data_IF_184329668858
#
_entry.id   IF_184329668858
#
_cell.length_a   1.000
_cell.length_b   1.000
_cell.length_c   1.000
_cell.angle_alpha   90.00
_cell.angle_beta   90.00
_cell.angle_gamma   90.00
#
_symmetry.space_group_name_H-M   'P 1'
#
loop_
_entity.id
_entity.type
_entity.pdbx_description
1 polymer ?
2 non-polymer ?
3 non-polymer ?
4 non-polymer ?
5 water ?
#
# COMPACT_ATOMS: atom_id res chain seq x y z
N UNK A 1 4.79 -8.27 -5.71
CA UNK A 1 4.30 -7.96 -7.09
C UNK A 1 4.70 -9.10 -8.01
N UNK A 2 3.69 -9.66 -8.69
CA UNK A 2 3.90 -10.69 -9.71
C UNK A 2 3.92 -9.99 -11.06
N UNK A 3 4.86 -10.38 -11.93
CA UNK A 3 4.89 -9.89 -13.30
C UNK A 3 5.47 -8.51 -13.44
N UNK A 4 6.16 -8.05 -12.40
CA UNK A 4 6.76 -6.74 -12.42
C UNK A 4 8.24 -6.76 -12.73
N UNK A 5 8.87 -5.61 -12.48
CA UNK A 5 10.31 -5.43 -12.72
C UNK A 5 10.91 -4.69 -11.52
N UNK A 6 12.22 -4.77 -11.37
CA UNK A 6 12.92 -4.01 -10.36
C UNK A 6 12.64 -2.53 -10.61
N UNK A 7 12.26 -1.81 -9.56
CA UNK A 7 12.18 -0.35 -9.65
C UNK A 7 13.57 0.23 -9.77
N UNK A 8 13.62 1.43 -10.33
CA UNK A 8 14.88 2.21 -10.24
C UNK A 8 15.07 2.72 -8.81
N UNK A 9 16.31 2.85 -8.35
CA UNK A 9 16.54 3.38 -7.02
C UNK A 9 15.95 4.79 -6.92
N UNK A 10 15.13 5.00 -5.89
CA UNK A 10 14.48 6.31 -5.67
C UNK A 10 13.28 6.63 -6.55
N UNK A 11 12.83 5.66 -7.33
CA UNK A 11 11.72 5.88 -8.27
C UNK A 11 10.37 6.13 -7.62
N UNK A 12 10.17 5.56 -6.44
CA UNK A 12 8.89 5.61 -5.74
C UNK A 12 9.20 6.09 -4.32
N UNK A 13 9.57 7.37 -4.15
CA UNK A 13 10.12 7.82 -2.85
C UNK A 13 9.09 7.94 -1.73
N UNK A 14 7.83 7.68 -2.08
CA UNK A 14 6.73 7.62 -1.10
C UNK A 14 6.49 6.19 -0.62
N UNK A 15 7.09 5.20 -1.27
CA UNK A 15 6.89 3.80 -0.84
C UNK A 15 7.68 3.51 0.43
N UNK A 16 7.01 2.93 1.43
CA UNK A 16 7.60 2.68 2.74
C UNK A 16 7.48 1.19 3.03
N UNK A 17 8.46 0.65 3.77
CA UNK A 17 8.40 -0.74 4.25
C UNK A 17 8.17 -0.78 5.76
N UNK A 18 7.15 -1.54 6.19
CA UNK A 18 6.88 -1.72 7.63
C UNK A 18 7.33 -3.09 8.10
N UNK A 19 8.28 -3.07 9.02
CA UNK A 19 8.77 -4.30 9.66
C UNK A 19 8.19 -4.42 11.05
N UNK A 20 7.77 -5.63 11.39
CA UNK A 20 7.40 -5.92 12.77
C UNK A 20 8.59 -6.60 13.40
N UNK A 21 8.98 -6.17 14.60
CA UNK A 21 10.27 -6.61 15.18
C UNK A 21 10.41 -8.15 15.27
N UNK A 22 11.45 -8.67 14.63
CA UNK A 22 11.65 -10.13 14.58
C UNK A 22 10.91 -10.86 13.48
N UNK A 23 10.01 -10.17 12.76
CA UNK A 23 9.14 -10.79 11.76
C UNK A 23 9.47 -10.37 10.34
N UNK A 24 10.41 -9.44 10.18
CA UNK A 24 10.75 -8.86 8.86
C UNK A 24 9.69 -7.90 8.31
N UNK A 25 9.87 -7.62 7.03
CA UNK A 25 8.88 -6.84 6.29
C UNK A 25 7.52 -7.52 6.29
N UNK A 26 6.49 -6.80 6.70
CA UNK A 26 5.14 -7.32 6.74
C UNK A 26 4.21 -6.61 5.76
N UNK A 27 4.28 -5.28 5.69
CA UNK A 27 3.43 -4.56 4.76
C UNK A 27 4.10 -3.33 4.27
N UNK A 28 3.50 -2.76 3.25
CA UNK A 28 3.92 -1.45 2.73
C UNK A 28 3.12 -0.33 3.38
N UNK A 29 3.51 0.88 3.05
CA UNK A 29 2.76 2.09 3.42
C UNK A 29 3.19 3.19 2.47
N UNK A 30 2.52 4.32 2.54
CA UNK A 30 2.91 5.49 1.75
C UNK A 30 3.12 6.68 2.63
N UNK A 31 4.13 7.47 2.30
CA UNK A 31 4.36 8.73 2.97
C UNK A 31 3.44 9.84 2.43
N UNK A 32 2.67 10.52 3.29
CA UNK A 32 1.76 11.58 2.83
C UNK A 32 2.10 12.94 3.40
N UNK A 33 2.98 13.01 4.41
CA UNK A 33 3.38 14.28 5.01
C UNK A 33 4.61 13.97 5.85
N UNK A 34 5.21 14.97 6.52
CA UNK A 34 6.40 14.60 7.30
C UNK A 34 6.11 13.63 8.43
N UNK A 35 4.86 13.59 8.90
CA UNK A 35 4.54 12.84 10.12
C UNK A 35 3.63 11.65 9.93
N UNK A 36 3.11 11.44 8.71
CA UNK A 36 2.03 10.47 8.55
C UNK A 36 2.22 9.57 7.34
N UNK A 37 1.85 8.31 7.55
CA UNK A 37 1.76 7.29 6.49
C UNK A 37 0.33 6.78 6.35
N UNK A 38 -0.02 6.34 5.14
CA UNK A 38 -1.24 5.57 4.90
C UNK A 38 -0.84 4.13 4.69
N UNK A 39 -1.60 3.21 5.28
CA UNK A 39 -1.36 1.76 5.06
C UNK A 39 -2.71 1.01 5.12
N UNK A 40 -2.68 -0.32 5.25
CA UNK A 40 -3.91 -1.14 5.31
C UNK A 40 -4.18 -1.55 6.74
N UNK A 41 -5.42 -1.33 7.19
CA UNK A 41 -5.78 -1.73 8.57
C UNK A 41 -5.51 -3.19 8.87
N UNK A 42 -5.66 -4.09 7.90
CA UNK A 42 -5.55 -5.52 8.21
C UNK A 42 -4.12 -5.93 8.59
N UNK A 43 -3.15 -5.09 8.31
CA UNK A 43 -1.75 -5.36 8.68
C UNK A 43 -1.52 -5.27 10.18
N UNK A 44 -2.44 -4.59 10.89
CA UNK A 44 -2.21 -4.19 12.30
C UNK A 44 -3.17 -4.89 13.22
N UNK A 45 -3.54 -6.12 12.89
CA UNK A 45 -4.48 -6.94 13.69
C UNK A 45 -3.69 -8.00 14.45
N UNK A 46 -3.90 -8.08 15.77
CA UNK A 46 -3.18 -9.07 16.56
C UNK A 46 -3.50 -10.49 16.12
N UNK A 47 -2.51 -11.36 16.27
CA UNK A 47 -2.81 -12.79 16.30
C UNK A 47 -2.29 -13.34 17.64
N UNK A 48 -2.57 -14.62 17.92
CA UNK A 48 -2.20 -15.19 19.23
C UNK A 48 -0.71 -15.07 19.57
N UNK A 49 0.15 -15.04 18.55
CA UNK A 49 1.59 -15.01 18.79
C UNK A 49 2.26 -13.66 18.66
N UNK A 50 1.55 -12.64 18.18
CA UNK A 50 2.19 -11.34 17.94
C UNK A 50 1.17 -10.20 17.92
N UNK A 51 1.46 -9.14 18.67
CA UNK A 51 0.55 -8.00 18.83
C UNK A 51 0.80 -6.95 17.72
N UNK A 52 0.36 -7.28 16.51
CA UNK A 52 0.53 -6.36 15.35
C UNK A 52 -0.17 -5.04 15.55
N UNK A 53 -1.15 -4.96 16.47
CA UNK A 53 -1.83 -3.70 16.73
C UNK A 53 -1.02 -2.73 17.60
N UNK A 54 0.08 -3.19 18.20
CA UNK A 54 0.85 -2.35 19.11
C UNK A 54 1.85 -1.52 18.31
N UNK A 55 1.69 -0.18 18.25
CA UNK A 55 2.60 0.62 17.42
C UNK A 55 4.06 0.44 17.76
N UNK A 56 4.35 0.08 19.00
CA UNK A 56 5.76 -0.05 19.42
C UNK A 56 6.47 -1.26 18.82
N UNK A 57 5.74 -2.15 18.15
CA UNK A 57 6.36 -3.34 17.56
C UNK A 57 6.94 -3.05 16.18
N UNK A 58 6.72 -1.85 15.67
CA UNK A 58 6.96 -1.59 14.24
C UNK A 58 8.13 -0.67 13.95
N UNK A 59 8.71 -0.85 12.78
CA UNK A 59 9.71 0.08 12.25
C UNK A 59 9.35 0.38 10.80
N UNK A 60 9.32 1.66 10.46
CA UNK A 60 9.15 2.11 9.07
C UNK A 60 10.48 2.47 8.47
N UNK A 61 10.72 1.93 7.27
CA UNK A 61 11.88 2.32 6.50
C UNK A 61 11.43 3.17 5.33
N UNK A 62 11.94 4.40 5.27
CA UNK A 62 11.65 5.33 4.18
C UNK A 62 12.88 5.41 3.30
N UNK A 63 12.68 5.58 1.99
CA UNK A 63 13.84 5.64 1.08
C UNK A 63 14.52 4.30 0.87
N UNK A 64 13.84 3.20 1.17
CA UNK A 64 14.41 1.87 1.05
C UNK A 64 14.31 1.38 -0.39
N UNK A 65 15.35 0.68 -0.85
CA UNK A 65 15.32 0.02 -2.13
C UNK A 65 15.40 -1.50 -1.98
N UNK A 66 16.42 -1.96 -1.24
CA UNK A 66 16.72 -3.38 -1.11
C UNK A 66 16.60 -3.76 0.36
N UNK A 67 15.74 -4.74 0.67
CA UNK A 67 15.51 -5.22 2.05
C UNK A 67 16.76 -5.75 2.74
N UNK A 68 17.77 -6.12 1.94
CA UNK A 68 19.05 -6.58 2.52
C UNK A 68 20.02 -5.45 2.77
N UNK A 69 19.61 -4.23 2.44
CA UNK A 69 20.45 -3.04 2.58
C UNK A 69 19.68 -1.91 3.24
N UNK A 70 19.18 -2.18 4.43
CA UNK A 70 18.35 -1.23 5.17
C UNK A 70 19.09 -0.07 5.80
N UNK A 71 20.42 -0.14 5.83
CA UNK A 71 21.25 0.93 6.37
C UNK A 71 21.93 1.69 5.24
N UNK A 72 21.52 1.45 3.99
CA UNK A 72 22.13 2.14 2.85
C UNK A 72 21.95 3.65 2.98
N UNK A 73 22.86 4.46 2.38
CA UNK A 73 22.68 5.92 2.43
C UNK A 73 21.32 6.36 1.96
N UNK A 74 20.75 7.28 2.74
CA UNK A 74 19.44 7.85 2.42
C UNK A 74 18.25 7.08 2.96
N UNK A 75 18.44 5.86 3.43
CA UNK A 75 17.35 5.13 4.08
C UNK A 75 17.12 5.76 5.44
N UNK A 76 15.86 6.03 5.75
CA UNK A 76 15.50 6.59 7.07
C UNK A 76 14.70 5.57 7.84
N UNK A 77 15.07 5.40 9.10
CA UNK A 77 14.39 4.46 9.99
C UNK A 77 13.59 5.26 11.00
N UNK A 78 12.32 4.87 11.14
CA UNK A 78 11.44 5.54 12.08
C UNK A 78 10.60 4.57 12.88
N UNK A 79 10.28 4.95 14.11
CA UNK A 79 9.29 4.22 14.89
C UNK A 79 7.91 4.84 14.66
N UNK A 80 6.90 4.15 15.17
CA UNK A 80 5.52 4.65 15.10
C UNK A 80 5.07 5.10 16.47
N UNK A 81 4.40 6.24 16.54
CA UNK A 81 3.75 6.56 17.79
C UNK A 81 2.31 6.10 17.92
N UNK A 82 1.61 5.93 16.80
CA UNK A 82 0.19 5.62 16.83
C UNK A 82 -0.19 4.93 15.54
N UNK A 83 -1.15 4.03 15.62
CA UNK A 83 -1.82 3.45 14.45
C UNK A 83 -3.28 3.80 14.60
N UNK A 84 -3.84 4.51 13.60
CA UNK A 84 -5.29 4.80 13.61
C UNK A 84 -5.92 3.93 12.52
N UNK A 85 -6.55 2.83 12.90
CA UNK A 85 -7.23 2.03 11.90
C UNK A 85 -8.63 2.57 11.71
N UNK A 86 -9.12 2.44 10.50
CA UNK A 86 -10.45 2.98 10.21
C UNK A 86 -11.48 2.33 11.15
N UNK A 87 -12.34 3.15 11.77
CA UNK A 87 -13.27 2.57 12.74
C UNK A 87 -14.24 1.58 12.14
N UNK A 88 -14.43 1.61 10.82
CA UNK A 88 -15.37 0.69 10.19
C UNK A 88 -14.70 -0.52 9.57
N UNK A 89 -13.38 -0.64 9.80
CA UNK A 89 -12.69 -1.82 9.29
C UNK A 89 -13.30 -3.12 9.79
N UNK A 90 -13.47 -4.06 8.86
CA UNK A 90 -14.07 -5.37 9.11
C UNK A 90 -12.99 -6.43 8.75
N UNK A 91 -12.48 -7.22 9.71
CA UNK A 91 -11.46 -8.23 9.41
C UNK A 91 -11.97 -9.47 8.68
N UNK A 92 -13.28 -9.57 8.44
CA UNK A 92 -13.84 -10.68 7.68
C UNK A 92 -14.05 -10.24 6.23
N UNK A 93 -14.70 -9.10 6.00
CA UNK A 93 -14.90 -8.64 4.61
C UNK A 93 -13.74 -7.79 4.09
N UNK A 94 -12.90 -7.30 5.01
CA UNK A 94 -11.83 -6.33 4.64
C UNK A 94 -12.39 -5.01 4.10
N UNK A 95 -13.66 -4.71 4.42
CA UNK A 95 -14.16 -3.38 4.12
C UNK A 95 -13.40 -2.36 4.97
N UNK A 96 -13.22 -1.16 4.39
CA UNK A 96 -12.54 -0.06 5.10
C UNK A 96 -11.13 -0.42 5.51
N UNK A 97 -10.42 -1.08 4.58
CA UNK A 97 -9.06 -1.55 4.88
C UNK A 97 -8.06 -0.42 4.68
N UNK A 98 -7.96 0.46 5.66
CA UNK A 98 -7.11 1.63 5.59
C UNK A 98 -6.74 2.02 7.02
N UNK A 99 -5.51 2.46 7.18
CA UNK A 99 -5.01 2.91 8.50
C UNK A 99 -4.07 4.07 8.30
N UNK A 100 -3.96 4.90 9.33
CA UNK A 100 -3.01 6.03 9.33
C UNK A 100 -1.96 5.76 10.38
N UNK A 101 -0.70 5.88 10.00
CA UNK A 101 0.42 5.59 10.92
C UNK A 101 1.16 6.87 11.20
N UNK A 102 1.28 7.22 12.48
CA UNK A 102 1.98 8.45 12.85
C UNK A 102 3.44 8.12 13.15
N UNK A 103 4.34 8.72 12.40
CA UNK A 103 5.76 8.57 12.66
C UNK A 103 6.14 9.20 13.98
N UNK A 104 7.10 8.57 14.67
CA UNK A 104 7.46 9.05 16.00
C UNK A 104 8.31 10.33 15.87
N UNK A 105 9.06 10.44 14.78
CA UNK A 105 9.88 11.60 14.42
C UNK A 105 9.62 11.87 12.92
N UNK A 106 9.54 13.15 12.49
CA UNK A 106 9.26 13.40 11.08
C UNK A 106 10.27 12.84 10.09
N UNK A 107 9.78 12.41 8.93
CA UNK A 107 10.64 12.09 7.80
C UNK A 107 11.34 13.36 7.34
N UNK A 108 12.56 13.19 6.84
CA UNK A 108 13.31 14.30 6.21
C UNK A 108 13.16 14.15 4.70
N UNK A 109 12.56 15.13 4.04
CA UNK A 109 12.37 15.01 2.60
C UNK A 109 13.72 15.08 1.91
N UNK A 110 13.89 14.25 0.89
CA UNK A 110 15.15 14.13 0.14
C UNK A 110 14.85 13.59 -1.25
N UNK A 111 15.87 13.32 -2.07
CA UNK A 111 15.56 12.73 -3.38
C UNK A 111 14.95 11.33 -3.24
N UNK A 112 15.22 10.68 -2.09
CA UNK A 112 14.80 9.30 -1.83
C UNK A 112 13.52 9.20 -1.02
N UNK A 113 13.10 10.31 -0.41
CA UNK A 113 11.99 10.31 0.55
C UNK A 113 11.11 11.52 0.24
N UNK A 114 9.90 11.26 -0.25
CA UNK A 114 9.02 12.34 -0.74
C UNK A 114 7.59 11.86 -0.61
N UNK A 115 6.66 12.73 -0.19
CA UNK A 115 5.26 12.30 -0.06
C UNK A 115 4.58 12.10 -1.40
N UNK A 116 3.62 11.18 -1.45
CA UNK A 116 2.71 11.09 -2.58
C UNK A 116 1.58 12.10 -2.41
N UNK A 117 1.01 12.56 -3.53
CA UNK A 117 -0.14 13.46 -3.46
C UNK A 117 -1.44 12.71 -3.20
N UNK A 118 -2.32 13.32 -2.40
CA UNK A 118 -3.63 12.78 -2.10
C UNK A 118 -4.69 13.35 -3.03
N UNK A 119 -5.58 12.50 -3.54
CA UNK A 119 -6.66 12.98 -4.42
C UNK A 119 -7.82 13.58 -3.61
N UNK A 120 -8.41 14.63 -4.14
CA UNK A 120 -9.62 15.17 -3.53
C UNK A 120 -10.76 14.16 -3.57
N UNK A 121 -11.72 14.35 -2.66
CA UNK A 121 -12.83 13.44 -2.54
C UNK A 121 -13.66 13.27 -3.81
N UNK A 122 -13.74 14.33 -4.61
CA UNK A 122 -14.50 14.27 -5.85
C UNK A 122 -13.77 13.65 -7.02
N UNK A 123 -12.48 13.34 -6.88
CA UNK A 123 -11.75 12.81 -8.04
C UNK A 123 -12.08 11.36 -8.36
N UNK A 124 -12.30 11.07 -9.63
CA UNK A 124 -12.55 9.71 -10.08
C UNK A 124 -11.33 9.21 -10.83
N UNK A 125 -10.78 8.09 -10.40
CA UNK A 125 -9.80 7.35 -11.19
C UNK A 125 -10.58 6.48 -12.18
N UNK A 126 -10.54 6.81 -13.47
CA UNK A 126 -11.45 6.19 -14.42
C UNK A 126 -11.07 4.76 -14.81
N UNK A 127 -12.07 3.93 -15.09
CA UNK A 127 -11.81 2.60 -15.59
C UNK A 127 -10.93 2.68 -16.82
N UNK A 128 -9.94 1.78 -16.89
CA UNK A 128 -9.03 1.77 -18.02
C UNK A 128 -7.74 2.49 -17.75
N UNK A 129 -7.68 3.36 -16.74
CA UNK A 129 -6.45 4.10 -16.48
C UNK A 129 -5.32 3.18 -16.04
N UNK A 130 -4.14 3.41 -16.60
CA UNK A 130 -2.93 2.74 -16.13
C UNK A 130 -2.47 3.35 -14.82
N UNK A 131 -2.11 2.43 -13.91
CA UNK A 131 -1.77 2.69 -12.50
C UNK A 131 -0.54 1.82 -12.17
N UNK A 132 0.25 2.21 -11.19
CA UNK A 132 1.41 1.41 -10.79
C UNK A 132 1.24 0.86 -9.41
N UNK A 133 1.55 -0.42 -9.24
CA UNK A 133 1.64 -1.03 -7.91
C UNK A 133 3.12 -1.32 -7.62
N UNK A 134 3.50 -1.11 -6.37
CA UNK A 134 4.91 -1.27 -5.94
C UNK A 134 4.96 -1.99 -4.62
N UNK A 135 6.00 -2.79 -4.41
CA UNK A 135 6.17 -3.43 -3.12
C UNK A 135 7.24 -4.49 -3.11
N UNK A 136 7.48 -4.98 -1.89
CA UNK A 136 8.42 -6.07 -1.64
C UNK A 136 7.71 -7.38 -1.37
N UNK A 137 6.46 -7.49 -1.81
CA UNK A 137 5.74 -8.76 -1.67
C UNK A 137 6.20 -9.87 -2.56
N UNK A 138 5.53 -10.99 -2.42
CA UNK A 138 5.82 -12.16 -3.22
C UNK A 138 5.78 -11.85 -4.70
N UNK A 139 6.67 -12.52 -5.43
CA UNK A 139 6.73 -12.36 -6.88
C UNK A 139 6.05 -13.51 -7.61
N UNK A 140 5.51 -14.46 -6.85
CA UNK A 140 4.64 -15.54 -7.35
C UNK A 140 3.72 -15.88 -6.20
N UNK A 141 2.47 -16.28 -6.47
CA UNK A 141 1.61 -16.72 -5.35
C UNK A 141 2.26 -17.94 -4.72
N UNK A 142 2.36 -17.91 -3.40
CA UNK A 142 2.97 -19.00 -2.65
C UNK A 142 4.47 -18.95 -2.84
N UNK A 143 4.91 -17.91 -3.50
CA UNK A 143 6.31 -17.70 -3.74
C UNK A 143 7.05 -17.00 -2.64
N UNK A 144 8.13 -16.31 -3.01
CA UNK A 144 8.71 -15.43 -2.01
C UNK A 144 8.99 -13.99 -2.35
N UNK A 145 9.29 -13.30 -1.31
CA UNK A 145 9.23 -11.83 -1.12
C UNK A 145 10.48 -11.19 -1.64
N UNK A 146 10.35 -10.18 -2.50
CA UNK A 146 11.44 -9.59 -3.26
C UNK A 146 12.35 -8.77 -2.39
N UNK A 147 13.67 -8.95 -2.58
CA UNK A 147 14.64 -8.04 -1.92
C UNK A 147 14.57 -6.63 -2.51
N UNK A 148 14.54 -6.53 -3.82
CA UNK A 148 14.54 -5.25 -4.50
C UNK A 148 13.09 -4.85 -4.80
N UNK A 149 12.76 -3.60 -4.46
CA UNK A 149 11.40 -3.08 -4.69
C UNK A 149 10.94 -3.37 -6.14
N UNK A 150 9.73 -3.92 -6.28
CA UNK A 150 9.16 -4.21 -7.59
C UNK A 150 8.10 -3.22 -7.97
N UNK A 151 7.94 -3.00 -9.27
CA UNK A 151 6.87 -2.17 -9.83
C UNK A 151 6.14 -2.96 -10.91
N UNK A 152 4.84 -2.73 -11.03
CA UNK A 152 4.04 -3.34 -12.10
C UNK A 152 2.94 -2.37 -12.54
N UNK A 153 2.69 -2.32 -13.84
CA UNK A 153 1.64 -1.49 -14.40
C UNK A 153 0.38 -2.30 -14.55
N UNK A 154 -0.72 -1.76 -14.01
CA UNK A 154 -2.01 -2.42 -13.98
C UNK A 154 -3.10 -1.40 -14.37
N UNK A 155 -4.31 -1.86 -14.63
CA UNK A 155 -5.35 -0.90 -15.04
C UNK A 155 -6.59 -0.98 -14.17
N UNK A 156 -7.23 0.17 -13.97
CA UNK A 156 -8.46 0.22 -13.20
C UNK A 156 -9.55 -0.56 -13.93
N UNK A 157 -10.24 -1.44 -13.19
CA UNK A 157 -11.33 -2.24 -13.72
C UNK A 157 -12.68 -1.64 -13.33
N UNK A 158 -13.66 -1.72 -14.24
CA UNK A 158 -15.02 -1.23 -13.95
C UNK A 158 -15.58 -1.95 -12.73
N UNK A 159 -16.26 -1.20 -11.84
CA UNK A 159 -16.78 -1.79 -10.59
C UNK A 159 -17.75 -2.94 -10.76
N UNK A 160 -18.67 -2.84 -11.74
CA UNK A 160 -19.59 -3.93 -11.97
C UNK A 160 -18.86 -5.21 -12.35
N UNK A 161 -17.84 -5.07 -13.22
CA UNK A 161 -17.02 -6.21 -13.60
C UNK A 161 -16.33 -6.80 -12.35
N UNK A 162 -15.74 -5.92 -11.52
CA UNK A 162 -15.10 -6.33 -10.27
C UNK A 162 -16.04 -7.11 -9.38
N UNK A 163 -17.24 -6.58 -9.14
CA UNK A 163 -18.23 -7.24 -8.28
C UNK A 163 -18.58 -8.63 -8.80
N UNK A 164 -18.68 -8.76 -10.13
CA UNK A 164 -19.05 -10.02 -10.75
C UNK A 164 -17.93 -11.05 -10.73
N UNK A 165 -16.69 -10.59 -10.74
CA UNK A 165 -15.54 -11.49 -10.69
C UNK A 165 -15.37 -12.08 -9.29
N UNK A 166 -15.78 -11.30 -8.27
CA UNK A 166 -15.55 -11.69 -6.86
C UNK A 166 -16.88 -11.51 -6.13
N UNK A 167 -17.81 -12.42 -6.40
CA UNK A 167 -19.18 -12.19 -5.90
C UNK A 167 -19.29 -12.16 -4.39
N UNK A 168 -20.12 -11.23 -3.90
CA UNK A 168 -20.43 -11.07 -2.46
C UNK A 168 -19.21 -10.61 -1.68
N UNK A 169 -18.24 -10.01 -2.38
CA UNK A 169 -16.99 -9.63 -1.73
C UNK A 169 -16.57 -8.18 -1.95
N UNK A 170 -17.11 -7.52 -2.97
CA UNK A 170 -16.61 -6.20 -3.36
C UNK A 170 -17.56 -5.14 -2.86
N UNK A 171 -17.09 -4.37 -1.89
CA UNK A 171 -17.85 -3.19 -1.42
C UNK A 171 -17.48 -1.92 -2.19
N UNK A 172 -18.26 -0.83 -2.01
CA UNK A 172 -17.90 0.39 -2.71
C UNK A 172 -16.59 1.05 -2.25
N UNK A 173 -16.01 0.58 -1.13
CA UNK A 173 -14.67 1.06 -0.71
C UNK A 173 -13.57 0.41 -1.52
N UNK A 174 -13.91 -0.64 -2.25
CA UNK A 174 -12.92 -1.47 -2.94
C UNK A 174 -12.90 -1.16 -4.43
N UNK A 175 -11.75 -1.42 -5.03
CA UNK A 175 -11.59 -1.27 -6.49
C UNK A 175 -10.71 -2.41 -6.98
N UNK A 176 -11.09 -3.05 -8.08
CA UNK A 176 -10.20 -4.01 -8.77
C UNK A 176 -9.27 -3.26 -9.67
N UNK A 177 -7.99 -3.62 -9.64
CA UNK A 177 -6.97 -3.03 -10.52
C UNK A 177 -6.06 -4.15 -10.94
N UNK A 178 -5.82 -4.28 -12.24
CA UNK A 178 -5.03 -5.42 -12.76
C UNK A 178 -5.45 -5.67 -14.19
N UNK A 179 -5.51 -6.95 -14.56
CA UNK A 179 -5.95 -7.38 -15.88
C UNK A 179 -6.82 -8.59 -15.72
N UNK A 180 -7.90 -8.67 -16.50
CA UNK A 180 -8.70 -9.89 -16.54
C UNK A 180 -7.84 -11.11 -17.00
N UNK A 181 -6.84 -10.86 -17.84
CA UNK A 181 -5.95 -11.95 -18.25
C UNK A 181 -4.94 -12.36 -17.18
N UNK A 182 -4.85 -11.60 -16.10
CA UNK A 182 -3.86 -11.89 -15.04
C UNK A 182 -2.49 -11.36 -15.39
N UNK A 183 -1.48 -12.03 -14.87
CA UNK A 183 -0.11 -11.75 -15.26
C UNK A 183 0.64 -10.74 -14.41
N UNK A 184 0.00 -9.59 -14.14
CA UNK A 184 0.62 -8.56 -13.28
C UNK A 184 -0.37 -8.31 -12.15
N UNK A 185 0.12 -8.36 -10.91
CA UNK A 185 -0.79 -8.23 -9.74
C UNK A 185 0.03 -7.97 -8.50
N UNK A 186 -0.60 -7.42 -7.49
CA UNK A 186 0.04 -7.39 -6.18
C UNK A 186 -0.02 -8.79 -5.55
N UNK A 187 0.74 -9.03 -4.50
CA UNK A 187 0.70 -10.33 -3.83
C UNK A 187 1.11 -10.17 -2.39
N UNK A 188 1.13 -11.27 -1.63
CA UNK A 188 1.40 -11.23 -0.17
C UNK A 188 2.59 -10.34 0.13
N UNK A 189 2.43 -9.42 1.07
CA UNK A 189 3.52 -8.53 1.45
C UNK A 189 3.49 -7.18 0.76
N UNK A 190 2.62 -7.06 -0.25
CA UNK A 190 2.38 -5.75 -0.88
C UNK A 190 1.33 -4.95 -0.17
N UNK A 191 0.50 -5.63 0.65
CA UNK A 191 -0.60 -4.97 1.40
C UNK A 191 -0.13 -3.69 2.04
N UNK A 192 -0.97 -2.66 1.95
CA UNK A 192 -0.68 -1.41 2.62
C UNK A 192 0.04 -0.39 1.78
N UNK A 193 0.73 -0.83 0.72
CA UNK A 193 1.39 0.12 -0.16
C UNK A 193 0.44 0.90 -1.05
N UNK A 194 0.95 1.93 -1.68
CA UNK A 194 0.13 2.78 -2.53
C UNK A 194 0.02 2.32 -3.95
N UNK A 195 -1.14 2.55 -4.55
CA UNK A 195 -1.24 2.64 -6.02
C UNK A 195 -0.81 4.03 -6.44
N UNK A 196 0.14 4.09 -7.38
CA UNK A 196 0.64 5.37 -7.88
C UNK A 196 0.05 5.67 -9.26
N UNK A 197 -0.66 6.81 -9.38
CA UNK A 197 -1.27 7.22 -10.65
C UNK A 197 -0.62 8.50 -11.15
N UNK A 198 -0.09 8.43 -12.37
CA UNK A 198 0.46 9.62 -13.04
C UNK A 198 -0.70 10.50 -13.51
N UNK A 199 -0.74 11.72 -13.00
CA UNK A 199 -1.85 12.62 -13.26
C UNK A 199 -1.47 13.66 -14.33
N UNK A 200 -2.29 14.70 -14.47
CA UNK A 200 -2.26 15.50 -15.72
C UNK A 200 -0.98 16.27 -16.00
N UNK A 201 -0.20 16.61 -14.97
CA UNK A 201 1.11 17.23 -15.20
C UNK A 201 2.26 16.34 -14.79
N UNK A 202 1.97 15.05 -14.71
CA UNK A 202 2.98 14.06 -14.37
C UNK A 202 3.17 13.84 -12.88
N UNK A 203 2.59 14.68 -12.04
CA UNK A 203 2.66 14.43 -10.58
C UNK A 203 1.89 13.14 -10.25
N UNK A 204 2.39 12.43 -9.24
CA UNK A 204 1.80 11.15 -8.87
C UNK A 204 0.89 11.28 -7.65
N UNK A 205 -0.34 10.77 -7.83
CA UNK A 205 -1.38 10.71 -6.79
C UNK A 205 -1.62 9.28 -6.36
N UNK A 206 -1.99 9.15 -5.10
CA UNK A 206 -2.35 7.83 -4.61
C UNK A 206 -3.76 7.43 -5.00
N UNK A 207 -3.88 6.31 -5.70
CA UNK A 207 -5.17 5.87 -6.23
C UNK A 207 -5.72 4.68 -5.46
N UNK A 208 -5.07 4.30 -4.38
CA UNK A 208 -5.56 3.16 -3.64
C UNK A 208 -4.50 2.63 -2.70
N UNK A 209 -4.96 1.71 -1.84
CA UNK A 209 -4.12 0.97 -0.90
C UNK A 209 -4.20 -0.52 -1.25
N UNK A 210 -3.07 -1.20 -1.40
CA UNK A 210 -3.09 -2.63 -1.67
C UNK A 210 -3.80 -3.37 -0.52
N UNK A 211 -4.80 -4.18 -0.85
CA UNK A 211 -5.64 -4.79 0.19
C UNK A 211 -5.66 -6.31 0.16
N UNK A 212 -6.23 -6.94 -0.86
CA UNK A 212 -6.38 -8.40 -0.86
C UNK A 212 -6.59 -8.93 -2.26
N UNK A 213 -6.53 -10.24 -2.43
CA UNK A 213 -6.91 -10.83 -3.68
C UNK A 213 -7.17 -12.30 -3.50
N UNK A 214 -7.77 -12.88 -4.53
CA UNK A 214 -7.95 -14.31 -4.61
C UNK A 214 -6.79 -14.88 -5.42
N UNK A 215 -5.65 -15.44 -4.62
CA UNK A 215 -4.42 -15.74 -5.32
C UNK A 215 -3.76 -14.48 -5.85
N UNK A 216 -2.81 -14.68 -6.76
CA UNK A 216 -2.09 -13.56 -7.36
C UNK A 216 -1.90 -13.80 -8.83
N UNK A 217 -2.24 -12.81 -9.63
CA UNK A 217 -2.01 -12.80 -11.07
C UNK A 217 -2.77 -13.87 -11.85
N UNK A 218 -3.82 -14.41 -11.24
CA UNK A 218 -4.64 -15.39 -11.96
C UNK A 218 -5.65 -14.74 -12.88
N UNK A 219 -5.97 -15.43 -13.97
CA UNK A 219 -7.01 -14.98 -14.88
C UNK A 219 -8.32 -14.70 -14.08
N UNK A 220 -8.95 -13.58 -14.40
CA UNK A 220 -10.25 -13.19 -13.79
C UNK A 220 -10.19 -12.94 -12.29
N UNK A 221 -8.98 -12.74 -11.77
CA UNK A 221 -8.81 -12.49 -10.32
C UNK A 221 -7.82 -11.34 -10.13
N UNK A 222 -8.19 -10.15 -10.60
CA UNK A 222 -7.36 -8.96 -10.34
C UNK A 222 -7.35 -8.62 -8.84
N UNK A 223 -6.27 -8.04 -8.39
CA UNK A 223 -6.15 -7.57 -7.03
C UNK A 223 -7.19 -6.53 -6.64
N UNK A 224 -7.49 -6.52 -5.34
CA UNK A 224 -8.47 -5.59 -4.77
C UNK A 224 -7.73 -4.58 -3.90
N UNK A 225 -8.16 -3.32 -4.02
CA UNK A 225 -7.51 -2.17 -3.41
C UNK A 225 -8.53 -1.29 -2.70
N UNK A 226 -8.13 -0.68 -1.60
CA UNK A 226 -9.02 0.30 -0.95
C UNK A 226 -8.89 1.60 -1.71
N UNK A 227 -10.03 2.21 -2.04
CA UNK A 227 -10.06 3.50 -2.74
C UNK A 227 -9.60 4.64 -1.83
N UNK A 228 -9.01 5.68 -2.40
CA UNK A 228 -8.54 6.81 -1.61
C UNK A 228 -9.43 8.06 -1.53
N UNK A 229 -10.05 8.50 -2.65
CA UNK A 229 -10.77 9.79 -2.59
C UNK A 229 -11.83 9.81 -1.47
N UNK A 230 -12.53 8.68 -1.28
CA UNK A 230 -13.55 8.73 -0.24
C UNK A 230 -13.05 8.90 1.17
N UNK A 231 -11.75 8.69 1.37
CA UNK A 231 -11.12 8.93 2.68
C UNK A 231 -10.40 10.24 2.82
N UNK A 232 -10.50 11.13 1.83
CA UNK A 232 -9.78 12.40 1.96
C UNK A 232 -10.11 13.19 3.22
N UNK A 233 -11.40 13.28 3.54
CA UNK A 233 -11.83 14.07 4.71
C UNK A 233 -11.44 13.36 6.00
N UNK A 234 -11.55 12.03 6.02
CA UNK A 234 -11.14 11.24 7.18
C UNK A 234 -9.64 11.44 7.46
N UNK A 235 -8.84 11.44 6.40
CA UNK A 235 -7.43 11.73 6.54
C UNK A 235 -7.23 13.14 7.12
N UNK A 236 -7.88 14.12 6.54
CA UNK A 236 -7.72 15.49 7.04
C UNK A 236 -8.13 15.60 8.52
N UNK A 237 -9.27 15.00 8.88
CA UNK A 237 -9.77 15.10 10.25
C UNK A 237 -8.80 14.52 11.25
N UNK A 238 -8.17 13.39 10.88
CA UNK A 238 -7.34 12.65 11.83
C UNK A 238 -5.87 13.07 11.85
N UNK A 239 -5.39 13.71 10.79
CA UNK A 239 -3.96 14.02 10.68
C UNK A 239 -3.64 15.51 10.47
N UNK A 240 -4.64 16.27 10.01
CA UNK A 240 -4.43 17.65 9.58
C UNK A 240 -3.88 17.78 8.16
N UNK A 241 -3.57 16.65 7.52
CA UNK A 241 -3.03 16.64 6.16
C UNK A 241 -4.17 16.77 5.16
#
# INVERSE_FOLDING_TARGET
VVGGTDADEGEWPWQVSLHALGQGHICGASLISPNWLVSAAHCYIDDRGFRYSDPTQWTAFLGLHDQSQRSAPGVQERRLKRIISHPFFNDFTFDYDIALLELEKPAEYSSMVRPICLPDASHVFPAGKAIWVTGWGHTQYGGTGALILQKGEIRVIQQTTCENLLPQQITPRMMCVGFLSGGVDSCQGDAGGPLSSVEADGRIFQAGVVSWGDGCAQRNKPGVYTRLPLFRDWIKENTGV
#
